data_IF_022319797588
#
_entry.id   IF_022319797588
#
_cell.length_a   1.000
_cell.length_b   1.000
_cell.length_c   1.000
_cell.angle_alpha   90.00
_cell.angle_beta   90.00
_cell.angle_gamma   90.00
#
_symmetry.space_group_name_H-M   'P 1'
#
loop_
_entity.id
_entity.type
_entity.pdbx_description
1 polymer ?
#
# COMPACT_ATOMS: atom_id res chain seq x y z
N UNK A 1 -8.71 -5.93 0.09
CA UNK A 1 -7.71 -5.76 0.87
C UNK A 1 -6.30 -6.63 -0.30
N UNK A 2 -5.22 -6.24 -0.21
CA UNK A 2 -3.93 -7.31 -0.95
C UNK A 2 -3.99 -6.61 -2.27
N UNK A 3 -5.18 -6.82 -3.37
CA UNK A 3 -4.92 -6.08 -4.72
C UNK A 3 -6.58 -4.96 -4.82
N UNK A 4 -6.40 -4.43 -5.83
CA UNK A 4 -7.51 -3.64 -6.17
C UNK A 4 -8.87 -4.64 -6.30
N UNK A 5 -10.08 -4.62 -6.01
CA UNK A 5 -10.97 -5.31 -5.42
C UNK A 5 -12.32 -4.65 -6.46
N UNK A 6 -12.40 -3.77 -6.76
CA UNK A 6 -13.15 -2.95 -7.34
C UNK A 6 -13.93 -3.91 -8.62
N UNK A 7 -13.32 -4.63 -9.52
CA UNK A 7 -14.00 -5.50 -10.28
C UNK A 7 -15.18 -6.18 -9.64
N UNK A 8 -14.77 -6.84 -8.38
CA UNK A 8 -15.67 -7.86 -7.88
C UNK A 8 -16.84 -7.58 -7.12
N UNK A 9 -16.41 -5.67 -6.99
CA UNK A 9 -18.03 -5.47 -5.96
C UNK A 9 -18.02 -3.78 -6.59
N UNK A 10 -18.10 -3.45 -8.43
CA UNK A 10 -18.13 -2.36 -8.59
C UNK A 10 -19.00 -0.97 -8.11
N UNK A 11 -20.07 -1.44 -7.61
CA UNK A 11 -21.05 -0.64 -7.37
C UNK A 11 -21.12 -0.81 -5.85
N UNK A 12 -20.67 -1.36 -4.91
CA UNK A 12 -20.17 -1.56 -3.29
C UNK A 12 -18.89 -1.49 -2.93
N UNK A 13 -17.92 -1.16 -3.75
CA UNK A 13 -16.76 -0.93 -3.51
C UNK A 13 -15.66 0.54 -3.49
N UNK A 14 -16.01 1.24 -1.74
CA UNK A 14 -15.42 2.54 -2.42
C UNK A 14 -14.32 2.92 -2.60
N UNK A 15 -13.00 1.38 -2.20
CA UNK A 15 -11.64 1.87 -2.01
C UNK A 15 -10.71 0.58 -1.59
N UNK A 16 -9.91 -0.10 -2.30
CA UNK A 16 -8.91 -1.15 -1.95
C UNK A 16 -7.80 -0.94 -1.25
N UNK A 17 -7.34 -0.83 0.05
CA UNK A 17 -6.21 -0.87 0.30
C UNK A 17 -5.46 -2.14 -0.21
N UNK A 18 -4.14 -1.96 -1.06
CA UNK A 18 -3.65 -3.01 -1.94
C UNK A 18 -2.51 -3.08 -1.45
N UNK A 19 -2.03 -4.50 -1.09
CA UNK A 19 -0.55 -4.50 -0.93
C UNK A 19 0.29 -5.00 -1.82
N UNK A 20 1.31 -4.90 -2.22
CA UNK A 20 2.26 -5.07 -3.35
C UNK A 20 3.29 -6.17 -2.60
N UNK A 21 2.78 -7.32 -2.59
CA UNK A 21 3.28 -8.51 -2.01
C UNK A 21 4.54 -9.20 -3.22
N UNK A 22 4.01 -8.85 -4.03
CA UNK A 22 4.70 -9.11 -5.58
C UNK A 22 6.10 -8.18 -5.21
N UNK A 23 6.20 -6.81 -5.63
CA UNK A 23 7.08 -6.02 -5.28
C UNK A 23 7.96 -6.58 -3.76
N UNK A 24 7.72 -7.08 -2.72
CA UNK A 24 8.51 -7.51 -2.16
C UNK A 24 9.32 -8.92 -2.03
N UNK A 25 8.23 -9.87 -2.87
CA UNK A 25 8.75 -10.95 -2.84
C UNK A 25 10.00 -10.97 -3.90
N UNK A 26 9.90 -10.08 -5.26
CA UNK A 26 10.81 -9.37 -6.37
C UNK A 26 11.92 -9.02 -5.92
N UNK A 27 11.87 -7.82 -4.80
CA UNK A 27 13.23 -7.53 -4.04
C UNK A 27 13.84 -8.33 -3.12
N UNK A 28 13.21 -9.74 -2.23
CA UNK A 28 13.93 -10.90 -1.93
C UNK A 28 14.82 -11.10 -2.34
N UNK A 29 14.02 -11.79 -4.05
CA UNK A 29 14.46 -12.57 -4.69
C UNK A 29 15.78 -12.20 -5.33
N UNK A 30 15.39 -10.65 -5.88
CA UNK A 30 16.89 -9.95 -6.22
C UNK A 30 17.67 -10.12 -5.42
N UNK A 31 17.93 -9.56 -3.95
CA UNK A 31 18.63 -9.21 -3.13
C UNK A 31 19.74 -10.41 -2.95
N UNK A 32 18.88 -11.91 -3.14
CA UNK A 32 19.33 -13.24 -2.63
C UNK A 32 20.64 -13.31 -4.03
N UNK A 33 19.73 -13.25 -4.90
CA UNK A 33 20.49 -13.70 -6.50
C UNK A 33 21.78 -12.59 -6.51
N UNK A 34 21.73 -11.30 -5.57
CA UNK A 34 22.80 -10.43 -5.80
C UNK A 34 23.90 -10.63 -4.84
N UNK A 35 23.48 -11.27 -3.91
CA UNK A 35 24.16 -12.22 -2.88
C UNK A 35 24.03 -10.58 -1.38
N UNK A 36 23.55 -9.27 -1.32
CA UNK A 36 22.96 -8.65 -0.81
C UNK A 36 21.71 -9.12 0.55
N UNK A 37 21.09 -9.77 0.21
CA UNK A 37 19.88 -10.79 1.11
C UNK A 37 20.18 -10.86 2.75
N UNK A 38 20.00 -9.74 3.21
CA UNK A 38 19.96 -9.91 5.22
C UNK A 38 18.51 -10.43 5.81
N UNK A 39 18.68 -11.49 6.34
CA UNK A 39 17.94 -11.51 7.57
C UNK A 39 17.46 -10.37 8.35
N UNK A 40 16.35 -10.26 9.04
CA UNK A 40 15.71 -9.21 9.79
C UNK A 40 14.44 -8.82 9.53
N UNK A 41 14.11 -7.78 10.23
CA UNK A 41 12.42 -7.09 9.20
C UNK A 41 12.42 -5.73 8.74
N UNK A 42 11.93 -6.11 8.05
CA UNK A 42 11.53 -4.84 6.79
C UNK A 42 10.31 -4.38 6.94
N UNK A 43 10.63 -2.84 7.00
CA UNK A 43 9.18 -2.46 6.54
C UNK A 43 9.06 -1.20 5.70
N UNK A 44 8.01 -1.93 4.95
CA UNK A 44 7.71 -1.54 3.71
C UNK A 44 6.01 -1.51 3.37
N UNK A 45 6.13 0.48 3.36
CA UNK A 45 4.86 1.69 3.69
C UNK A 45 4.15 2.01 2.40
N UNK A 46 3.47 3.12 2.25
CA UNK A 46 2.98 3.70 1.70
C UNK A 46 3.81 5.01 0.44
N UNK A 47 4.98 5.14 1.49
CA UNK A 47 6.13 5.96 1.07
C UNK A 47 7.02 5.07 -0.05
N UNK A 48 7.25 4.00 0.46
CA UNK A 48 7.81 2.98 -0.17
C UNK A 48 6.97 2.39 -1.27
N UNK A 49 5.86 2.69 -2.10
CA UNK A 49 4.74 1.74 -2.43
C UNK A 49 4.30 0.37 -2.33
N UNK A 50 4.78 0.11 -1.19
CA UNK A 50 4.51 -1.34 -0.70
C UNK A 50 2.89 -1.45 -0.59
N UNK A 51 2.34 -0.75 -0.20
CA UNK A 51 0.65 -0.54 -0.01
C UNK A 51 0.57 1.02 -0.29
N UNK A 52 -1.08 0.63 -0.75
CA UNK A 52 -1.57 2.04 -1.06
C UNK A 52 -3.40 1.91 -1.36
N UNK A 53 -3.90 2.93 -1.53
CA UNK A 53 -5.73 3.24 -1.28
C UNK A 53 -5.80 3.46 -2.37
N UNK A 54 -6.74 2.47 -3.18
CA UNK A 54 -6.78 2.64 -4.71
C UNK A 54 -8.45 2.83 -4.42
N UNK A 55 -9.02 3.62 -4.72
CA UNK A 55 -10.33 4.85 -4.91
C UNK A 55 -10.81 4.10 -6.22
N UNK A 56 -12.34 3.57 -6.13
CA UNK A 56 -13.38 3.16 -7.37
C UNK A 56 -14.02 4.83 -7.88
N UNK A 57 -13.85 5.41 -9.22
CA UNK A 57 -14.13 6.57 -9.87
C UNK A 57 -15.37 5.95 -9.92
N UNK A 58 -16.61 5.47 -9.63
CA UNK A 58 -17.54 5.36 -9.62
C UNK A 58 -17.97 6.56 -8.31
N UNK A 59 -17.29 6.58 -7.46
CA UNK A 59 -17.53 7.01 -6.33
C UNK A 59 -17.14 8.58 -6.07
N UNK A 60 -17.33 9.24 -6.95
CA UNK A 60 -16.71 10.50 -7.18
C UNK A 60 -16.99 11.49 -6.22
N UNK A 61 -17.80 11.48 -5.60
CA UNK A 61 -18.34 12.45 -4.07
C UNK A 61 -18.19 11.96 -2.96
N UNK A 62 -16.86 10.90 -3.24
CA UNK A 62 -16.54 10.74 -1.91
C UNK A 62 -14.75 10.94 -1.86
N UNK A 63 -14.28 11.67 -3.22
CA UNK A 63 -13.17 11.60 -3.78
C UNK A 63 -11.83 12.13 -2.32
N UNK A 64 -12.31 13.58 -2.15
CA UNK A 64 -12.16 14.35 -1.69
C UNK A 64 -11.86 13.38 0.33
N UNK A 65 -12.58 12.47 0.38
CA UNK A 65 -12.74 12.11 1.89
C UNK A 65 -11.78 11.17 1.64
N UNK A 66 -11.57 10.27 0.64
CA UNK A 66 -10.52 9.11 0.96
C UNK A 66 -9.18 9.77 0.44
N UNK A 67 -9.29 11.26 -0.42
CA UNK A 67 -7.42 12.01 -0.34
C UNK A 67 -7.41 12.01 1.06
N UNK A 68 -7.98 12.37 2.10
CA UNK A 68 -7.68 12.71 3.20
C UNK A 68 -7.05 11.84 4.04
N UNK A 69 -8.23 10.70 3.49
CA UNK A 69 -7.47 9.58 4.54
C UNK A 69 -6.26 8.84 4.01
N UNK A 70 -5.93 8.77 2.59
CA UNK A 70 -4.64 9.01 2.47
C UNK A 70 -3.13 9.97 2.78
N UNK A 71 -3.85 11.49 2.66
CA UNK A 71 -2.95 12.07 3.88
C UNK A 71 -2.77 11.53 4.89
N UNK A 72 -3.49 11.31 5.84
CA UNK A 72 -3.23 10.95 7.04
C UNK A 72 -2.41 9.68 6.99
N UNK A 73 -2.98 8.56 6.38
CA UNK A 73 -2.33 7.30 7.03
C UNK A 73 -0.48 7.97 6.02
N UNK A 74 0.16 8.58 5.52
CA UNK A 74 1.37 9.17 5.17
C UNK A 74 2.01 9.74 6.38
N UNK A 75 1.20 10.96 6.90
CA UNK A 75 1.45 10.97 8.30
C UNK A 75 1.42 10.01 9.55
N UNK A 76 0.55 9.49 9.84
CA UNK A 76 0.83 7.99 10.79
C UNK A 76 1.50 6.94 10.35
N UNK A 77 2.07 6.88 9.19
CA UNK A 77 3.52 6.14 8.57
C UNK A 77 4.61 6.69 9.12
N UNK A 78 4.98 7.88 8.94
CA UNK A 78 6.28 8.74 9.57
C UNK A 78 5.43 8.90 10.82
N UNK A 79 5.07 8.83 11.42
CA UNK A 79 4.92 8.84 12.91
C UNK A 79 5.53 7.73 13.33
N UNK A 80 5.16 6.65 12.63
CA UNK A 80 5.55 5.14 13.00
C UNK A 80 6.63 4.61 13.09
N UNK A 81 7.39 4.95 11.70
CA UNK A 81 8.86 5.58 11.44
C UNK A 81 9.41 5.77 12.47
N UNK A 82 9.19 6.96 13.11
CA UNK A 82 10.27 8.10 13.54
C UNK A 82 10.52 7.42 15.29
N UNK A 83 9.04 6.62 15.62
CA UNK A 83 9.29 5.91 16.86
C UNK A 83 9.59 4.40 16.87
N UNK A 84 10.30 3.75 15.98
CA UNK A 84 10.61 2.59 16.14
C UNK A 84 12.67 2.68 16.28
#
# INVERSE_FOLDING_TARGET
MDRDQTDLGPDTMLASSVKHVDRAVESGIREFMEGTFSGGEQVLGLKGGATDLVFNPKFTGYKETVDLWRERAEVEEARYLAER
#
